data_IF_898635813228
#
_entry.id   IF_898635813228
#
_cell.length_a   1.000
_cell.length_b   1.000
_cell.length_c   1.000
_cell.angle_alpha   90.00
_cell.angle_beta   90.00
_cell.angle_gamma   90.00
#
_symmetry.space_group_name_H-M   'P 1'
#
loop_
_entity.id
_entity.type
_entity.pdbx_description
1 polymer ?
#
# COMPACT_ATOMS: atom_id res chain seq x y z
N UNK A 1 22.23 20.47 -1.02
CA UNK A 1 21.77 19.12 -1.66
C UNK A 1 20.58 19.37 -2.93
N UNK A 2 21.16 18.31 -3.43
CA UNK A 2 20.47 18.34 -4.89
C UNK A 2 19.22 17.89 -4.68
N UNK A 3 18.36 18.41 -5.50
CA UNK A 3 16.75 17.82 -5.43
C UNK A 3 16.76 16.74 -6.37
N UNK A 4 16.10 15.71 -5.93
CA UNK A 4 16.36 14.58 -6.93
C UNK A 4 15.35 14.69 -8.42
N UNK A 5 15.80 14.30 -8.72
CA UNK A 5 15.16 14.38 -10.75
C UNK A 5 13.66 14.33 -10.39
N UNK A 6 13.00 14.46 -11.29
CA UNK A 6 11.43 14.55 -11.53
C UNK A 6 11.60 13.02 -11.19
N UNK A 7 10.90 12.75 -9.83
CA UNK A 7 10.09 10.94 -10.77
C UNK A 7 9.30 10.54 -11.98
N UNK A 8 9.75 9.34 -12.16
CA UNK A 8 9.04 9.27 -13.73
C UNK A 8 7.68 9.18 -13.38
N UNK A 9 6.97 9.42 -13.98
CA UNK A 9 5.32 9.34 -14.43
C UNK A 9 4.78 8.05 -13.90
N UNK A 10 5.24 7.23 -14.40
CA UNK A 10 5.13 5.56 -13.49
C UNK A 10 5.24 5.51 -12.47
N UNK A 11 6.33 5.99 -11.70
CA UNK A 11 6.57 5.34 -10.30
C UNK A 11 4.96 5.20 -9.58
N UNK A 12 5.41 4.29 -9.01
CA UNK A 12 4.48 4.04 -7.69
C UNK A 12 3.78 5.03 -6.84
N UNK A 13 2.53 5.05 -6.79
CA UNK A 13 1.67 6.30 -5.96
C UNK A 13 0.93 5.61 -4.99
N UNK A 14 1.70 6.33 -4.08
CA UNK A 14 1.00 5.50 -2.96
C UNK A 14 0.48 6.80 -1.67
N UNK A 15 -0.74 6.18 -1.31
CA UNK A 15 -1.43 7.39 -0.56
C UNK A 15 -1.15 6.79 0.58
N UNK A 16 -0.87 7.61 1.84
CA UNK A 16 -0.38 7.84 3.51
C UNK A 16 -1.42 8.16 4.11
N UNK A 17 -2.28 7.44 4.90
CA UNK A 17 -3.33 8.30 5.61
C UNK A 17 -3.08 7.82 7.07
N UNK A 18 -2.82 9.03 8.25
CA UNK A 18 -2.12 8.71 9.16
C UNK A 18 -2.81 10.27 9.98
N UNK A 19 -3.43 10.28 10.66
CA UNK A 19 -3.66 12.10 11.45
C UNK A 19 -2.43 12.34 12.36
N UNK A 20 -1.10 11.48 12.52
CA UNK A 20 0.15 12.05 13.19
C UNK A 20 0.66 12.73 11.99
N UNK A 21 0.94 14.03 12.24
CA UNK A 21 1.69 14.70 10.94
C UNK A 21 3.06 14.70 10.86
N UNK A 22 4.03 13.84 12.08
CA UNK A 22 5.06 13.33 12.05
C UNK A 22 5.50 12.43 11.52
N UNK A 23 4.53 11.25 11.89
CA UNK A 23 4.53 10.21 10.48
C UNK A 23 4.12 10.51 9.42
N UNK A 24 3.42 11.41 9.05
CA UNK A 24 3.15 11.70 7.53
C UNK A 24 4.18 12.18 6.71
N UNK A 25 4.90 13.29 7.46
CA UNK A 25 5.98 13.38 7.26
C UNK A 25 7.01 13.17 7.02
N UNK A 26 7.36 11.94 8.04
CA UNK A 26 8.58 11.50 7.77
C UNK A 26 8.47 10.00 7.12
N UNK A 27 6.93 9.49 6.82
CA UNK A 27 6.79 8.46 5.54
C UNK A 27 6.74 9.03 4.24
N UNK A 28 6.52 10.36 3.73
CA UNK A 28 6.61 11.02 2.90
C UNK A 28 8.08 11.07 2.48
N UNK A 29 8.65 11.64 3.38
CA UNK A 29 10.37 12.18 2.86
C UNK A 29 11.16 10.61 2.26
N UNK A 30 10.81 9.65 3.48
CA UNK A 30 11.56 8.44 3.32
C UNK A 30 10.86 7.88 2.15
N UNK A 31 9.75 7.55 1.58
CA UNK A 31 9.18 6.91 0.74
C UNK A 31 9.64 7.45 -0.67
N UNK A 32 9.22 8.58 -0.67
CA UNK A 32 9.85 9.49 -1.83
C UNK A 32 11.28 9.08 -1.85
N UNK A 33 12.06 9.33 -1.06
CA UNK A 33 13.69 9.07 -1.17
C UNK A 33 14.04 7.93 -1.76
N UNK A 34 12.81 6.54 -1.89
CA UNK A 34 12.55 5.52 -2.45
C UNK A 34 11.89 5.40 -3.50
N UNK A 35 11.50 6.20 -4.40
CA UNK A 35 11.64 6.48 -5.38
C UNK A 35 9.79 6.50 -5.73
N UNK A 36 8.88 6.34 -4.75
CA UNK A 36 7.75 6.75 -4.28
C UNK A 36 7.28 7.95 -4.74
N UNK A 37 5.95 8.08 -5.83
CA UNK A 37 5.47 9.45 -5.41
C UNK A 37 4.46 9.30 -4.24
N UNK A 38 4.33 10.35 -3.65
CA UNK A 38 3.36 10.10 -2.20
C UNK A 38 2.72 11.31 -1.94
N UNK A 39 1.66 10.81 -1.65
CA UNK A 39 0.34 11.47 -1.24
C UNK A 39 0.09 11.39 0.40
N UNK A 40 -0.35 12.45 1.23
CA UNK A 40 -0.80 12.28 2.21
C UNK A 40 -2.54 12.83 2.66
N UNK A 41 -2.60 12.14 3.49
CA UNK A 41 -3.87 12.14 3.61
C UNK A 41 -3.89 12.38 5.47
N UNK A 42 -5.04 13.02 6.74
CA UNK A 42 -4.67 13.48 7.77
C UNK A 42 -6.03 12.74 8.50
N UNK A 43 -6.88 12.76 7.59
CA UNK A 43 -8.15 11.91 7.86
C UNK A 43 -9.07 11.10 6.72
N UNK A 44 -9.59 9.60 7.53
CA UNK A 44 -10.40 9.41 6.16
C UNK A 44 -11.16 9.68 5.00
N UNK A 45 -12.00 10.83 5.69
CA UNK A 45 -12.59 11.86 4.48
C UNK A 45 -11.96 12.78 3.21
N UNK A 46 -10.51 13.23 4.24
CA UNK A 46 -9.43 13.31 3.17
C UNK A 46 -8.97 12.60 2.38
N UNK A 47 -8.56 11.51 2.66
CA UNK A 47 -8.00 10.05 1.69
C UNK A 47 -9.51 9.86 0.72
N UNK A 48 -10.67 9.88 1.37
CA UNK A 48 -11.59 9.40 0.01
C UNK A 48 -11.47 10.36 -1.11
N UNK A 49 -11.52 12.11 -0.50
CA UNK A 49 -11.30 13.11 -1.45
C UNK A 49 -10.34 12.72 -2.27
N UNK A 50 -9.53 12.48 -1.82
CA UNK A 50 -7.61 12.06 -2.73
C UNK A 50 -8.03 11.10 -3.63
N UNK A 51 -8.77 9.93 -2.96
CA UNK A 51 -9.26 8.63 -3.84
C UNK A 51 -10.46 8.98 -4.92
N UNK A 52 -11.09 9.77 -5.21
CA UNK A 52 -11.95 10.35 -5.79
C UNK A 52 -10.97 11.20 -7.51
N UNK A 53 -9.95 11.54 -6.87
CA UNK A 53 -9.13 12.38 -8.26
C UNK A 53 -8.23 11.78 -8.57
N UNK A 54 -7.37 10.80 -7.65
CA UNK A 54 -5.87 10.12 -8.00
C UNK A 54 -6.26 8.94 -8.15
N UNK A 55 -5.09 8.21 -8.82
CA UNK A 55 -5.10 6.78 -8.70
C UNK A 55 -3.82 6.67 -7.99
N UNK A 56 -4.09 5.51 -7.32
CA UNK A 56 -2.87 5.31 -5.98
C UNK A 56 -2.54 3.52 -6.24
N UNK A 57 -1.07 3.31 -6.12
CA UNK A 57 -0.87 1.84 -6.21
C UNK A 57 -1.04 1.12 -5.07
N UNK A 58 -1.26 1.86 -3.56
CA UNK A 58 -0.71 0.80 -2.76
C UNK A 58 -1.64 2.22 -1.77
N UNK A 59 -1.86 2.13 -0.62
CA UNK A 59 -2.76 2.76 0.16
C UNK A 59 -1.73 2.14 2.16
N UNK A 60 -1.58 3.16 2.01
CA UNK A 60 -0.94 3.09 3.68
C UNK A 60 -1.91 3.58 4.97
N UNK A 61 -2.79 2.84 5.49
CA UNK A 61 -3.97 2.96 6.78
C UNK A 61 -3.27 3.30 7.90
N UNK A 62 -3.61 4.05 8.70
CA UNK A 62 -3.50 4.26 10.08
C UNK A 62 -4.77 3.12 10.56
N UNK A 63 -4.91 1.94 11.43
CA UNK A 63 -6.05 2.16 11.96
C UNK A 63 -6.29 2.64 12.79
N UNK A 64 -5.91 3.36 13.52
CA UNK A 64 -6.76 4.33 15.36
C UNK A 64 -6.90 5.68 14.17
N UNK A 65 -7.86 6.34 13.98
CA UNK A 65 -7.85 7.82 13.43
C UNK A 65 -9.20 8.21 13.79
N UNK A 66 -9.44 9.60 13.84
CA UNK A 66 -10.41 10.16 14.61
C UNK A 66 -11.54 9.86 13.47
N UNK A 67 -12.84 10.13 14.04
CA UNK A 67 -13.59 9.39 13.28
C UNK A 67 -13.92 8.04 12.90
N UNK A 68 -13.40 8.23 11.24
CA UNK A 68 -13.71 6.96 10.40
C UNK A 68 -12.47 6.39 10.77
N UNK A 69 -12.32 5.15 11.64
CA UNK A 69 -11.10 4.25 11.59
C UNK A 69 -10.29 3.63 10.12
N UNK A 70 -8.87 3.25 10.49
CA UNK A 70 -8.32 2.80 9.13
C UNK A 70 -9.26 1.54 9.22
N UNK A 71 -9.90 0.54 9.64
CA UNK A 71 -10.74 -0.97 9.52
C UNK A 71 -11.74 -0.06 8.14
N UNK A 72 -12.40 0.73 8.71
CA UNK A 72 -13.79 1.19 8.20
C UNK A 72 -13.57 1.44 6.86
N UNK A 73 -12.20 2.40 6.54
CA UNK A 73 -11.78 2.97 5.70
C UNK A 73 -11.59 1.70 4.58
N UNK A 74 -10.81 0.78 5.04
CA UNK A 74 -10.45 -0.45 4.23
C UNK A 74 -11.58 -0.90 3.98
N UNK A 75 -12.45 -1.14 4.72
CA UNK A 75 -13.19 -1.94 4.41
C UNK A 75 -14.45 -1.10 2.86
N UNK A 76 -14.74 -0.28 3.12
CA UNK A 76 -15.01 0.82 2.50
C UNK A 76 -14.56 0.56 0.85
N UNK A 77 -13.32 0.98 0.93
CA UNK A 77 -12.37 0.78 -0.32
C UNK A 77 -12.12 0.01 -1.22
N UNK A 78 -12.16 -1.43 -0.02
CA UNK A 78 -12.35 -2.85 -0.65
C UNK A 78 -13.80 -3.17 -1.58
N UNK A 79 -14.70 -2.55 -1.19
CA UNK A 79 -16.16 -2.82 -1.94
C UNK A 79 -16.04 -2.26 -3.13
N UNK A 80 -14.82 -1.33 -3.57
CA UNK A 80 -14.74 -0.77 -4.93
C UNK A 80 -14.02 -0.80 -5.71
N UNK A 81 -12.71 -1.34 -5.28
CA UNK A 81 -11.34 -1.82 -5.82
C UNK A 81 -10.50 -2.56 -4.78
N UNK A 82 -9.78 -3.26 -5.74
CA UNK A 82 -8.52 -4.43 -5.20
C UNK A 82 -7.47 -3.61 -5.34
N UNK A 83 -7.03 -2.42 -4.78
CA UNK A 83 -5.89 -1.53 -5.02
C UNK A 83 -5.35 -2.24 -3.18
N UNK A 84 -4.14 -2.17 -3.24
CA UNK A 84 -3.37 -3.00 -1.72
C UNK A 84 -3.46 -1.80 -0.71
N UNK A 85 -3.49 -2.87 0.15
CA UNK A 85 -3.71 -1.72 1.47
C UNK A 85 -2.74 -2.45 2.77
N UNK A 86 -2.03 -1.65 3.11
CA UNK A 86 -0.77 -2.45 3.87
C UNK A 86 -1.55 -1.22 5.60
N UNK A 87 -1.66 -2.14 6.84
CA UNK A 87 -2.36 -1.02 7.73
C UNK A 87 -1.11 -1.44 8.78
N UNK A 88 -0.95 0.22 9.16
CA UNK A 88 -0.55 0.71 10.36
C UNK A 88 -1.13 0.58 11.77
N UNK A 89 -0.82 -0.29 12.59
CA UNK A 89 -1.39 -0.34 13.93
C UNK A 89 -0.53 0.08 15.56
N UNK A 90 -1.02 0.71 16.31
CA UNK A 90 -0.14 1.02 17.39
C UNK A 90 -0.09 -0.34 18.16
N UNK A 91 -0.76 -1.23 18.04
CA UNK A 91 -0.54 -2.13 18.62
C UNK A 91 -0.43 -3.35 17.83
N UNK A 92 0.07 -4.56 18.44
CA UNK A 92 0.52 -5.74 17.41
C UNK A 92 -0.68 -6.87 18.01
N UNK A 93 -1.94 -5.98 18.04
CA UNK A 93 -3.05 -6.99 18.52
C UNK A 93 -3.43 -7.95 17.78
N UNK A 94 -3.38 -9.54 18.43
CA UNK A 94 -4.27 -10.70 17.15
C UNK A 94 -5.28 -10.33 16.78
N UNK A 95 -6.25 -9.84 17.61
CA UNK A 95 -7.42 -9.53 17.39
C UNK A 95 -7.71 -8.40 16.00
N UNK A 96 -6.33 -7.16 16.24
CA UNK A 96 -6.29 -5.92 15.29
C UNK A 96 -5.94 -6.72 13.59
N UNK A 97 -4.91 -7.61 13.56
CA UNK A 97 -4.35 -8.56 12.95
C UNK A 97 -5.26 -9.32 12.01
N UNK A 98 -6.40 -9.99 12.54
CA UNK A 98 -7.28 -10.99 12.39
C UNK A 98 -8.54 -10.30 11.59
N UNK A 99 -9.06 -9.08 12.11
CA UNK A 99 -9.91 -8.00 11.19
C UNK A 99 -9.37 -7.28 10.20
N UNK A 100 -8.14 -6.83 9.98
CA UNK A 100 -7.54 -6.61 8.91
C UNK A 100 -7.58 -7.61 7.89
N UNK A 101 -7.48 -8.83 8.21
CA UNK A 101 -7.33 -9.87 7.40
C UNK A 101 -8.52 -10.06 6.91
N UNK A 102 -9.69 -10.07 7.42
CA UNK A 102 -11.13 -10.48 7.14
C UNK A 102 -11.42 -9.24 6.46
N UNK A 103 -10.97 -7.85 6.37
CA UNK A 103 -11.49 -7.05 5.51
C UNK A 103 -10.48 -6.76 4.32
N UNK A 104 -9.49 -7.94 4.12
CA UNK A 104 -8.50 -7.53 3.08
C UNK A 104 -7.47 -7.20 2.76
N UNK A 105 -7.10 -6.72 3.40
CA UNK A 105 -5.83 -5.82 4.31
C UNK A 105 -4.79 -6.44 3.52
N UNK A 106 -3.62 -6.46 2.56
CA UNK A 106 -2.30 -7.16 2.47
C UNK A 106 -1.58 -7.45 3.17
N UNK A 107 -1.66 -6.48 3.84
CA UNK A 107 -0.21 -6.87 5.31
C UNK A 107 -0.90 -5.46 6.29
N UNK A 108 0.05 -6.07 7.58
CA UNK A 108 0.20 -5.08 8.89
C UNK A 108 1.43 -4.84 9.31
N UNK A 109 1.43 -3.95 9.90
CA UNK A 109 2.81 -3.22 10.54
C UNK A 109 2.33 -3.18 11.55
N UNK A 110 3.26 -3.06 12.80
CA UNK A 110 3.10 -2.63 13.81
C UNK A 110 3.83 -1.11 14.10
N UNK A 111 3.44 -0.67 14.77
CA UNK A 111 4.21 0.91 15.37
C UNK A 111 4.83 0.51 16.51
N UNK A 112 5.67 0.77 17.01
CA UNK A 112 6.82 1.79 15.67
C UNK A 112 7.57 0.88 15.30
N UNK A 113 7.59 1.28 14.32
CA UNK A 113 8.25 0.03 12.73
C UNK A 113 9.48 0.66 12.25
N UNK A 114 10.42 -0.05 11.87
CA UNK A 114 11.81 0.40 10.88
C UNK A 114 11.18 0.51 9.65
N UNK A 115 11.88 1.62 9.04
CA UNK A 115 11.55 2.45 7.89
C UNK A 115 11.77 1.56 6.81
N UNK A 116 12.67 0.80 7.08
CA UNK A 116 13.68 -0.14 6.29
C UNK A 116 12.61 -1.66 5.79
N UNK A 117 12.01 -1.90 7.13
CA UNK A 117 10.89 -2.30 7.04
C UNK A 117 9.52 -2.57 6.29
N UNK A 118 9.17 -1.08 6.60
CA UNK A 118 8.04 -0.78 5.67
C UNK A 118 8.56 -1.03 4.20
N UNK A 119 9.49 -0.23 4.24
CA UNK A 119 10.12 -0.08 2.67
C UNK A 119 10.26 -1.45 2.11
N UNK A 120 10.28 -2.65 2.75
CA UNK A 120 10.58 -4.27 2.37
C UNK A 120 9.14 -4.82 1.95
N UNK A 121 7.88 -3.89 2.78
CA UNK A 121 7.02 -4.75 2.42
C UNK A 121 6.19 -4.37 1.42
N UNK A 122 6.22 -2.64 1.79
CA UNK A 122 5.72 -1.77 -0.31
C UNK A 122 6.43 -2.76 -1.29
N UNK A 123 7.68 -2.70 -1.38
CA UNK A 123 8.15 -3.45 -2.33
C UNK A 123 7.50 -4.79 -2.86
N UNK A 124 7.23 -5.71 -1.97
CA UNK A 124 7.02 -7.34 -1.86
C UNK A 124 4.94 -6.92 -2.34
N UNK A 125 4.66 -6.21 -1.80
CA UNK A 125 3.36 -5.86 -1.97
C UNK A 125 2.62 -5.28 -3.19
N UNK A 126 4.07 -4.59 -3.62
CA UNK A 126 3.89 -3.80 -5.35
C UNK A 126 4.06 -4.92 -6.19
N UNK A 127 5.10 -5.60 -6.08
CA UNK A 127 5.72 -6.62 -6.69
C UNK A 127 4.62 -7.77 -6.77
N UNK A 128 4.02 -7.95 -6.13
CA UNK A 128 3.25 -9.18 -6.00
C UNK A 128 1.73 -8.60 -6.88
N UNK A 129 1.19 -7.35 -6.82
CA UNK A 129 0.02 -6.24 -7.33
C UNK A 129 0.29 -6.20 -8.63
N UNK A 130 1.64 -6.41 -9.44
CA UNK A 130 1.71 -6.01 -10.83
C UNK A 130 1.34 -7.48 -11.94
N UNK A 131 1.14 -7.06 -12.82
CA UNK A 131 0.86 -8.40 -13.67
C UNK A 131 1.51 -8.91 -14.19
N UNK A 132 1.67 -10.38 -14.29
CA UNK A 132 2.98 -11.34 -14.52
C UNK A 132 3.39 -10.62 -16.02
N UNK A 133 4.57 -10.33 -16.22
CA UNK A 133 5.01 -10.41 -17.55
C UNK A 133 4.50 -11.51 -18.58
N UNK A 134 4.24 -10.78 -19.83
CA UNK A 134 3.80 -11.94 -20.74
C UNK A 134 4.70 -13.28 -20.80
N UNK A 135 4.38 -14.55 -21.06
CA UNK A 135 5.16 -15.31 -20.73
C UNK A 135 5.61 -15.88 -21.86
N UNK A 136 6.72 -16.25 -22.44
CA UNK A 136 7.87 -16.03 -23.67
C UNK A 136 6.59 -17.31 -24.41
N UNK A 137 6.35 -16.90 -25.88
CA UNK A 137 5.72 -18.31 -26.71
C UNK A 137 6.00 -19.69 -26.52
N UNK A 138 7.31 -19.69 -26.71
CA UNK A 138 7.72 -20.81 -26.32
C UNK A 138 7.60 -21.81 -25.07
N UNK A 139 7.24 -21.28 -24.39
CA UNK A 139 6.93 -21.81 -23.11
C UNK A 139 6.09 -22.15 -22.86
N UNK A 140 5.38 -22.51 -23.38
CA UNK A 140 4.53 -22.70 -23.12
C UNK A 140 3.88 -24.10 -22.76
N UNK A 141 4.21 -24.08 -23.15
CA UNK A 141 4.25 -24.99 -23.19
C UNK A 141 3.86 -25.18 -21.96
N UNK A 142 3.87 -25.70 -22.52
CA UNK A 142 4.07 -25.88 -21.73
C UNK A 142 3.82 -26.68 -21.46
N UNK A 143 3.19 -26.94 -21.49
CA UNK A 143 3.51 -27.24 -20.81
C UNK A 143 2.43 -27.43 -20.53
N UNK A 144 2.46 -28.05 -20.71
CA UNK A 144 2.32 -28.78 -20.00
C UNK A 144 2.07 -28.23 -19.37
N UNK A 145 2.09 -27.72 -18.93
CA UNK A 145 2.29 -27.39 -18.50
C UNK A 145 1.98 -26.97 -17.47
N UNK A 146 1.81 -27.39 -18.28
CA UNK A 146 2.01 -26.75 -17.76
C UNK A 146 1.60 -26.08 -17.01
N UNK A 147 1.12 -26.35 -16.77
CA UNK A 147 1.27 -26.21 -16.36
C UNK A 147 1.03 -25.53 -15.37
N UNK A 148 0.75 -25.22 -15.83
CA UNK A 148 1.17 -24.82 -14.82
C UNK A 148 1.21 -24.04 -14.34
N UNK A 149 1.06 -24.00 -14.87
CA UNK A 149 1.64 -22.77 -14.23
C UNK A 149 1.30 -22.52 -13.87
N UNK A 150 0.86 -22.23 -13.75
CA UNK A 150 0.96 -21.87 -13.06
C UNK A 150 0.39 -20.96 -12.31
N UNK A 151 0.34 -20.67 -12.54
CA UNK A 151 -0.19 -20.14 -11.88
C UNK A 151 -0.22 -19.98 -10.75
#
# INVERSE_FOLDING_TARGET
>A
MTLPATLPDDAPHLLVVDDDRRIRDLLSRFLSSEGYRVTTAETAMDARAKLNGLSFDLLILDVMMPGESGFDLAKAIRGDSNVPILMLTARDAAESRIRGLEIGADDYLSKPFEPRELSLRIANILKRAQPAPPAPVESVRFGPFVYHLAR
#
